data_IF_904459905793
#
_entry.id   IF_904459905793
#
_cell.length_a   1.000
_cell.length_b   1.000
_cell.length_c   1.000
_cell.angle_alpha   90.00
_cell.angle_beta   90.00
_cell.angle_gamma   90.00
#
_symmetry.space_group_name_H-M   'P 1'
#
loop_
_entity.id
_entity.type
_entity.pdbx_description
1 polymer ?
#
# COMPACT_ATOMS: atom_id res chain seq x y z
N UNK A 1 13.19 -9.63 -18.14
CA UNK A 1 13.82 -8.57 -18.94
C UNK A 1 13.23 -7.74 -19.91
N UNK A 2 12.28 -7.16 -19.15
CA UNK A 2 11.50 -6.23 -19.96
C UNK A 2 11.76 -4.79 -19.47
N UNK A 3 12.61 -4.35 -19.54
CA UNK A 3 12.52 -2.67 -19.54
C UNK A 3 13.88 -2.09 -20.17
N UNK A 4 13.57 -1.82 -21.47
CA UNK A 4 14.81 -0.81 -21.99
C UNK A 4 13.70 0.13 -23.34
N UNK A 5 12.96 0.48 -22.93
CA UNK A 5 12.40 1.93 -23.91
C UNK A 5 12.02 2.74 -23.01
N UNK A 6 12.38 4.11 -23.06
CA UNK A 6 11.57 5.13 -22.72
C UNK A 6 11.43 6.01 -21.03
N UNK A 7 12.93 6.02 -20.68
CA UNK A 7 12.71 7.13 -19.43
C UNK A 7 11.51 6.99 -17.89
N UNK A 8 11.13 6.17 -17.67
CA UNK A 8 10.74 5.52 -16.35
C UNK A 8 11.12 4.49 -16.30
N UNK A 9 12.16 4.18 -15.41
CA UNK A 9 12.81 3.10 -14.74
C UNK A 9 12.08 2.39 -13.64
N UNK A 10 11.18 2.14 -14.14
CA UNK A 10 10.13 1.42 -13.37
C UNK A 10 11.09 -0.10 -12.57
N UNK A 11 11.57 -0.10 -11.45
CA UNK A 11 12.44 -0.94 -11.36
C UNK A 11 11.36 -2.38 -11.05
N UNK A 12 11.66 -3.32 -11.93
CA UNK A 12 10.85 -4.83 -11.45
C UNK A 12 11.20 -5.55 -10.37
N UNK A 13 11.60 -5.07 -9.30
CA UNK A 13 12.20 -5.75 -7.93
C UNK A 13 11.01 -6.63 -7.52
N UNK A 14 11.06 -7.69 -7.42
CA UNK A 14 10.07 -8.16 -6.18
C UNK A 14 9.92 -8.08 -5.25
N UNK A 15 8.78 -8.29 -4.35
CA UNK A 15 8.90 -8.34 -3.53
C UNK A 15 9.26 -8.58 -2.08
N UNK A 16 10.16 -10.12 -2.36
CA UNK A 16 11.30 -10.53 -1.31
C UNK A 16 12.67 -9.37 -1.50
N UNK A 17 12.24 -8.69 -2.78
CA UNK A 17 13.94 -7.61 -2.62
C UNK A 17 13.79 -6.49 -2.35
N UNK A 18 12.53 -6.17 -2.25
CA UNK A 18 11.69 -5.19 -1.62
C UNK A 18 11.86 -5.29 -0.15
N UNK A 19 11.58 -6.44 0.49
CA UNK A 19 12.14 -7.12 1.57
C UNK A 19 13.08 -6.63 2.13
N UNK A 20 13.86 -7.06 1.67
CA UNK A 20 15.12 -7.12 1.96
C UNK A 20 15.64 -5.64 1.89
N UNK A 21 15.43 -5.01 1.32
CA UNK A 21 15.70 -3.90 0.84
C UNK A 21 15.50 -2.65 2.49
N UNK A 22 13.92 -2.92 2.30
CA UNK A 22 13.69 -2.11 3.75
C UNK A 22 13.91 -2.94 5.07
N UNK A 23 14.13 -4.12 5.29
CA UNK A 23 14.67 -4.30 6.26
C UNK A 23 16.58 -4.14 6.81
N UNK A 24 17.29 -3.98 5.74
CA UNK A 24 18.74 -3.28 5.69
C UNK A 24 18.21 -2.11 5.58
N UNK A 25 17.99 -1.29 5.07
CA UNK A 25 18.02 0.25 5.24
C UNK A 25 18.88 0.76 4.04
N UNK A 26 19.38 -0.09 3.45
CA UNK A 26 20.70 -0.07 2.43
C UNK A 26 19.80 0.81 1.07
N UNK A 27 19.85 2.19 1.03
CA UNK A 27 19.29 2.85 -0.43
C UNK A 27 20.56 3.19 -1.16
N UNK A 28 21.40 2.63 -1.11
CA UNK A 28 22.50 3.09 -1.91
C UNK A 28 22.41 2.18 -3.62
N UNK A 29 22.65 3.20 -4.36
CA UNK A 29 22.55 2.94 -5.63
C UNK A 29 23.44 2.37 -6.74
N UNK A 30 24.48 1.44 -5.84
CA UNK A 30 25.16 0.58 -6.60
C UNK A 30 24.84 -0.40 -7.23
N UNK A 31 25.45 -1.41 -8.22
CA UNK A 31 25.37 -2.68 -9.11
C UNK A 31 25.80 -3.65 -8.06
N UNK A 32 26.77 -3.51 -6.82
CA UNK A 32 27.00 -4.62 -5.58
C UNK A 32 26.07 -4.16 -4.82
N UNK A 33 25.44 -3.32 -4.61
CA UNK A 33 24.32 -3.59 -3.54
C UNK A 33 23.15 -4.04 -3.92
N UNK A 34 22.71 -4.06 -5.52
CA UNK A 34 22.00 -4.88 -5.96
C UNK A 34 21.85 -6.43 -6.10
N UNK A 35 22.90 -6.76 -6.40
CA UNK A 35 23.59 -8.28 -6.55
C UNK A 35 23.45 -8.84 -5.55
N UNK A 36 23.92 -8.12 -4.17
CA UNK A 36 23.73 -8.84 -2.96
C UNK A 36 22.44 -8.89 -2.42
N UNK A 37 21.06 -7.36 -2.89
CA UNK A 37 19.89 -7.73 -2.59
C UNK A 37 19.32 -8.93 -3.20
N UNK A 38 19.31 -9.03 -4.29
CA UNK A 38 19.04 -10.88 -5.37
C UNK A 38 19.26 -11.87 -4.32
N UNK A 39 20.95 -12.08 -4.11
CA UNK A 39 21.14 -13.12 -3.52
C UNK A 39 20.56 -13.17 -2.08
N UNK A 40 20.49 -12.49 -1.42
CA UNK A 40 19.56 -12.64 -0.14
C UNK A 40 18.30 -12.63 0.08
N UNK A 41 17.57 -12.46 -1.51
CA UNK A 41 16.20 -12.40 -1.54
C UNK A 41 16.13 -14.15 -1.53
N UNK A 42 16.89 -14.75 -2.62
CA UNK A 42 17.23 -16.25 -3.14
C UNK A 42 17.39 -17.00 -2.16
N UNK A 43 18.14 -16.66 -1.28
CA UNK A 43 18.27 -17.35 0.14
C UNK A 43 17.30 -17.29 1.06
N UNK A 44 16.43 -16.42 1.30
CA UNK A 44 14.81 -16.14 2.38
C UNK A 44 14.62 -16.87 1.76
N UNK A 45 14.09 -17.02 0.46
CA UNK A 45 13.28 -17.91 -0.79
C UNK A 45 13.46 -19.48 -0.63
N UNK A 46 14.32 -19.78 0.21
CA UNK A 46 14.28 -20.99 0.43
C UNK A 46 14.05 -21.27 1.77
N UNK A 47 14.01 -20.23 2.46
CA UNK A 47 14.05 -20.81 4.27
C UNK A 47 12.17 -20.79 3.94
N UNK A 48 11.94 -19.04 3.59
CA UNK A 48 10.69 -19.13 3.88
C UNK A 48 9.59 -18.89 2.35
N UNK A 49 8.20 -19.61 2.61
CA UNK A 49 7.44 -19.92 2.06
C UNK A 49 6.90 -18.26 1.48
N UNK A 50 5.81 -18.23 0.88
CA UNK A 50 5.32 -17.05 -0.29
C UNK A 50 4.83 -16.42 0.82
N UNK A 51 3.86 -17.25 1.61
CA UNK A 51 2.65 -15.80 2.96
C UNK A 51 3.75 -15.92 3.64
N UNK A 52 4.87 -16.84 3.96
CA UNK A 52 5.76 -15.89 5.64
C UNK A 52 6.15 -14.62 5.00
N UNK A 53 6.92 -14.74 3.42
CA UNK A 53 7.52 -13.26 2.97
C UNK A 53 6.64 -12.16 2.70
N UNK A 54 5.85 -12.55 2.17
CA UNK A 54 4.03 -11.66 2.14
C UNK A 54 4.03 -10.90 3.36
N UNK A 55 3.58 -12.10 4.58
CA UNK A 55 3.60 -11.38 5.85
C UNK A 55 4.22 -10.23 6.34
N UNK A 56 6.24 -10.64 6.21
CA UNK A 56 7.14 -9.96 6.65
C UNK A 56 7.20 -8.95 5.90
N UNK A 57 7.00 -8.58 5.29
CA UNK A 57 6.96 -7.67 4.23
C UNK A 57 5.22 -6.57 4.13
N UNK A 58 4.64 -6.64 4.70
CA UNK A 58 3.00 -6.13 4.78
C UNK A 58 3.52 -5.39 6.11
N UNK A 59 4.31 -6.65 7.46
CA UNK A 59 4.32 -5.68 8.59
C UNK A 59 5.67 -4.75 8.70
N UNK A 60 6.33 -5.01 7.41
CA UNK A 60 7.44 -3.72 7.20
C UNK A 60 7.54 -2.36 6.57
N UNK A 61 6.62 -2.23 5.56
CA UNK A 61 6.64 -1.44 4.58
C UNK A 61 6.48 -0.51 4.91
N UNK A 62 6.58 0.98 4.60
CA UNK A 62 6.44 1.92 4.77
C UNK A 62 5.16 2.30 3.69
N UNK A 63 4.29 2.97 4.71
CA UNK A 63 3.24 3.61 4.63
C UNK A 63 3.01 4.92 4.40
N UNK A 64 3.80 5.80 4.75
CA UNK A 64 3.73 7.26 4.88
C UNK A 64 3.20 7.77 6.32
N UNK A 65 3.31 8.55 6.84
CA UNK A 65 2.69 9.08 8.20
C UNK A 65 3.65 8.37 9.06
N UNK A 66 4.58 7.91 9.24
CA UNK A 66 5.47 7.23 10.06
C UNK A 66 4.88 6.03 10.31
N UNK A 67 4.36 5.37 9.15
CA UNK A 67 3.57 4.32 9.77
C UNK A 67 4.65 3.04 8.74
N UNK A 68 4.65 2.75 9.46
CA UNK A 68 5.60 0.83 8.86
C UNK A 68 4.92 -0.34 9.07
N UNK A 69 4.23 -0.81 8.40
CA UNK A 69 3.55 -1.95 8.82
C UNK A 69 2.04 -1.52 8.24
N UNK A 70 1.30 -2.81 7.55
CA UNK A 70 -0.31 -2.65 7.55
C UNK A 70 -1.01 -2.16 8.88
N UNK A 71 -1.00 -2.87 9.59
CA UNK A 71 -1.40 -2.35 10.97
C UNK A 71 -1.37 -1.21 11.31
N UNK A 72 0.15 -0.47 11.54
CA UNK A 72 0.00 0.76 12.31
C UNK A 72 -0.99 1.74 11.12
N UNK A 73 -0.58 0.95 9.80
CA UNK A 73 -1.58 2.55 8.81
C UNK A 73 -2.77 2.00 8.88
N UNK A 74 -3.64 0.77 9.05
CA UNK A 74 -5.11 0.88 9.07
C UNK A 74 -5.10 1.67 10.61
N UNK A 75 -4.45 1.95 11.40
CA UNK A 75 -4.96 2.18 12.61
C UNK A 75 -5.03 3.80 12.11
N UNK A 76 -3.96 4.27 11.61
CA UNK A 76 -3.54 5.68 11.44
C UNK A 76 -4.63 6.08 10.08
N UNK A 77 -5.09 5.52 8.83
CA UNK A 77 -5.59 6.33 8.10
C UNK A 77 -7.38 5.81 8.54
N UNK A 78 -7.51 4.52 9.14
CA UNK A 78 -9.16 4.77 9.42
C UNK A 78 -9.42 3.92 10.40
N UNK A 79 -8.77 4.38 11.29
CA UNK A 79 -9.05 3.72 13.09
C UNK A 79 -9.28 2.30 13.14
N UNK A 80 -9.23 1.89 12.36
CA UNK A 80 -9.16 0.24 12.16
C UNK A 80 -8.20 -1.03 12.83
N UNK A 81 -8.54 -2.52 13.05
CA UNK A 81 -7.69 -3.21 12.58
C UNK A 81 -7.65 -3.52 11.81
N UNK A 82 -6.44 -3.88 11.20
CA UNK A 82 -6.20 -4.54 9.19
C UNK A 82 -6.89 -5.37 8.91
N UNK A 83 -7.82 -6.47 10.21
CA UNK A 83 -8.88 -7.70 10.43
C UNK A 83 -10.32 -7.23 10.11
N UNK A 84 -10.19 -5.62 9.80
CA UNK A 84 -11.75 -5.42 9.82
C UNK A 84 -11.74 -3.83 8.72
N UNK A 85 -11.07 -4.24 8.18
CA UNK A 85 -10.66 -2.84 5.96
C UNK A 85 -11.66 -4.29 5.43
N UNK A 86 -12.36 -3.13 4.76
CA UNK A 86 -12.73 -3.34 3.56
C UNK A 86 -11.93 -4.13 2.47
N UNK A 87 -12.23 -4.23 1.42
CA UNK A 87 -11.52 -4.26 0.37
C UNK A 87 -10.99 -2.99 -0.76
N UNK A 88 -12.03 -1.78 -0.19
CA UNK A 88 -11.80 -0.60 -1.02
C UNK A 88 -10.66 0.18 0.13
N UNK A 89 -11.07 0.20 1.68
CA UNK A 89 -9.92 0.19 2.19
C UNK A 89 -8.35 -0.19 2.12
N UNK A 90 -8.48 -1.76 1.71
CA UNK A 90 -7.54 -2.17 1.15
C UNK A 90 -6.78 -1.82 0.39
N UNK A 91 -7.34 -1.45 -0.68
CA UNK A 91 -6.65 -0.99 -1.99
C UNK A 91 -6.47 0.66 -1.63
N UNK A 92 -6.90 1.01 -0.98
CA UNK A 92 -6.19 2.42 -0.76
C UNK A 92 -4.87 2.06 -0.22
N UNK A 93 -5.17 1.68 1.36
CA UNK A 93 -3.53 1.38 1.40
C UNK A 93 -2.43 0.98 0.81
N UNK A 94 -2.71 -0.07 -0.60
CA UNK A 94 -2.06 -0.74 -0.93
C UNK A 94 -0.99 0.10 -2.30
N UNK A 95 -1.93 1.86 -2.74
CA UNK A 95 -1.82 2.37 -3.19
C UNK A 95 -0.90 3.34 -2.77
N UNK A 96 -0.49 3.54 -1.46
CA UNK A 96 0.57 4.40 -0.79
C UNK A 96 1.90 3.86 -1.03
N UNK A 97 1.86 2.16 -1.24
CA UNK A 97 3.37 1.84 -1.15
C UNK A 97 4.24 2.34 -2.16
N UNK A 98 4.16 2.61 -3.27
CA UNK A 98 4.45 3.53 -4.52
C UNK A 98 5.28 4.32 -4.50
N UNK A 99 4.27 5.35 -3.72
CA UNK A 99 5.12 6.65 -3.29
C UNK A 99 3.81 7.59 -2.45
N UNK A 100 4.51 6.86 -1.18
CA UNK A 100 3.85 7.63 0.09
C UNK A 100 3.26 9.68 -0.39
N UNK A 101 4.42 10.10 -0.82
CA UNK A 101 4.47 11.77 -0.59
C UNK A 101 3.49 11.88 -1.49
N UNK A 102 3.00 10.94 -2.83
CA UNK A 102 1.93 11.54 -4.12
C UNK A 102 0.64 10.69 -3.49
N UNK A 103 0.60 9.82 -2.88
CA UNK A 103 -0.81 8.60 -2.48
C UNK A 103 -1.16 8.79 -1.06
N UNK A 104 -0.80 9.78 -0.29
CA UNK A 104 -0.84 10.12 0.88
C UNK A 104 -2.37 10.89 0.79
N UNK A 105 -3.26 10.21 1.57
CA UNK A 105 -4.64 10.92 1.75
C UNK A 105 -4.99 11.55 2.37
N UNK A 106 -3.96 11.48 3.59
CA UNK A 106 -4.47 12.50 5.02
C UNK A 106 -3.84 13.86 3.95
N UNK A 107 -3.10 14.10 3.65
CA UNK A 107 -2.06 15.27 3.34
C UNK A 107 -2.60 16.45 2.97
N UNK A 108 -2.99 15.83 1.73
CA UNK A 108 -4.15 17.24 0.76
C UNK A 108 -5.06 16.50 -0.36
N UNK A 109 -6.08 17.43 -0.54
CA UNK A 109 -7.42 16.68 -1.67
C UNK A 109 -6.20 16.44 -2.90
N UNK A 110 -5.21 16.50 -3.39
CA UNK A 110 -4.55 16.11 -4.69
C UNK A 110 -3.86 15.10 -4.51
N UNK A 111 -3.27 15.06 -3.02
CA UNK A 111 -2.83 13.31 -2.79
C UNK A 111 -4.20 12.45 -2.63
N UNK A 112 -5.21 12.71 -2.02
CA UNK A 112 -6.05 12.06 -1.74
C UNK A 112 -7.33 11.02 -3.33
N UNK A 113 -6.71 12.59 -4.26
CA UNK A 113 -7.40 12.17 -5.80
C UNK A 113 -6.55 11.13 -6.22
N UNK A 114 -5.23 11.46 -6.08
CA UNK A 114 -3.85 10.51 -6.37
C UNK A 114 -4.20 8.86 -5.95
N UNK A 115 -4.66 8.91 -4.81
CA UNK A 115 -4.80 7.57 -4.05
C UNK A 115 -5.83 7.19 -4.70
N UNK A 116 -6.97 7.73 -4.50
CA UNK A 116 -8.52 7.30 -5.37
C UNK A 116 -7.94 6.79 -6.75
N UNK A 117 -7.33 7.50 -7.99
CA UNK A 117 -7.09 7.17 -9.10
C UNK A 117 -6.43 5.42 -8.87
N UNK A 118 -5.46 5.96 -8.23
CA UNK A 118 -4.35 3.91 -7.93
C UNK A 118 -5.20 2.96 -7.18
N UNK A 119 -6.34 3.47 -6.34
CA UNK A 119 -7.04 2.52 -5.68
C UNK A 119 -8.40 1.65 -6.83
N UNK A 120 -8.30 2.78 -7.79
CA UNK A 120 -9.40 2.30 -8.96
C UNK A 120 -8.43 0.93 -10.07
N UNK A 121 -7.15 1.47 -10.24
CA UNK A 121 -6.20 0.69 -10.72
C UNK A 121 -5.71 -0.41 -10.32
N UNK A 122 -6.12 -0.62 -8.55
CA UNK A 122 -5.70 -1.85 -8.09
C UNK A 122 -6.69 -2.68 -8.28
N UNK A 123 -8.28 -2.01 -8.29
CA UNK A 123 -9.58 -2.98 -8.04
C UNK A 123 -9.60 -3.45 -9.64
N UNK A 124 -9.00 -2.78 -10.50
CA UNK A 124 -8.99 -2.80 -11.83
C UNK A 124 -8.27 -4.51 -12.79
N UNK A 125 -7.02 -3.94 -12.10
CA UNK A 125 -5.94 -4.89 -11.92
C UNK A 125 -6.67 -6.57 -11.32
N UNK A 126 -7.23 -6.22 -9.88
CA UNK A 126 -7.72 -7.46 -9.68
C UNK A 126 -8.48 -7.88 -10.26
N UNK A 127 -9.43 -7.36 -10.92
CA UNK A 127 -10.88 -7.72 -11.69
C UNK A 127 -10.14 -8.83 -13.15
N UNK A 128 -9.21 -7.95 -13.56
CA UNK A 128 -8.69 -8.49 -14.80
C UNK A 128 -7.94 -9.45 -14.75
N UNK A 129 -7.28 -10.13 -13.18
CA UNK A 129 -6.88 -11.15 -13.06
C UNK A 129 -7.66 -12.33 -12.39
N UNK A 130 -8.90 -12.07 -12.14
CA UNK A 130 -9.69 -13.14 -11.67
C UNK A 130 -9.67 -13.12 -10.42
N UNK A 131 -9.34 -12.10 -9.74
CA UNK A 131 -9.21 -11.99 -7.97
C UNK A 131 -10.23 -11.83 -7.38
N UNK A 132 -11.16 -10.87 -7.68
CA UNK A 132 -12.54 -10.50 -7.36
C UNK A 132 -13.13 -10.72 -8.69
N UNK A 133 -14.16 -10.67 -8.62
CA UNK A 133 -15.90 -10.63 -9.54
C UNK A 133 -16.27 -9.57 -9.65
N UNK A 134 -16.91 -9.60 -11.34
CA UNK A 134 -17.78 -8.27 -11.05
C UNK A 134 -18.60 -6.91 -10.37
N UNK A 135 -19.04 -8.07 -9.44
CA UNK A 135 -20.03 -7.76 -8.21
C UNK A 135 -19.29 -7.10 -6.75
N UNK A 136 -18.14 -7.81 -6.95
CA UNK A 136 -17.10 -7.27 -5.59
C UNK A 136 -16.54 -6.20 -6.44
N UNK A 137 -15.93 -6.41 -7.08
CA UNK A 137 -15.03 -4.56 -7.81
C UNK A 137 -15.75 -3.47 -8.26
N UNK A 138 -17.75 -3.69 -8.41
CA UNK A 138 -18.60 -3.18 -8.33
C UNK A 138 -18.99 -2.19 -6.88
N UNK A 139 -19.25 -2.82 -6.31
CA UNK A 139 -19.54 -2.64 -4.68
C UNK A 139 -18.09 -1.92 -3.95
N UNK A 140 -16.51 -2.28 -4.24
CA UNK A 140 -15.73 -1.98 -3.74
C UNK A 140 -15.12 -0.44 -4.07
N UNK A 141 -15.64 -0.69 -5.82
CA UNK A 141 -15.72 1.04 -6.19
C UNK A 141 -16.23 2.21 -6.05
N UNK A 142 -17.77 1.73 -5.23
CA UNK A 142 -18.95 2.45 -5.09
C UNK A 142 -18.49 3.03 -3.44
N UNK A 143 -17.81 1.91 -2.54
CA UNK A 143 -17.35 2.50 -1.91
C UNK A 143 -16.84 3.46 -1.16
N UNK A 144 -18.02 4.47 -0.20
CA UNK A 144 -17.21 5.42 0.36
C UNK A 144 -16.00 5.63 1.62
N UNK A 145 -15.04 5.31 1.40
CA UNK A 145 -14.04 5.25 2.16
C UNK A 145 -13.44 6.41 3.06
N UNK A 146 -13.30 6.17 4.05
CA UNK A 146 -13.45 7.44 5.29
C UNK A 146 -12.42 7.80 6.12
N UNK A 147 -11.62 8.50 5.89
CA UNK A 147 -10.18 8.86 6.27
C UNK A 147 -9.98 9.14 7.86
N UNK A 148 -9.52 9.12 8.80
CA UNK A 148 -9.32 9.85 10.20
C UNK A 148 -9.90 11.17 10.43
N UNK A 149 -8.96 11.83 8.97
CA UNK A 149 -8.92 13.51 9.03
C UNK A 149 -9.93 14.06 8.58
N UNK A 150 -11.64 12.83 8.39
CA UNK A 150 -12.97 13.01 7.93
C UNK A 150 -13.26 13.26 6.30
N UNK A 151 -12.46 13.32 5.90
CA UNK A 151 -12.61 13.36 4.38
C UNK A 151 -12.47 11.80 3.76
N UNK A 152 -13.50 11.73 2.70
CA UNK A 152 -13.32 10.44 1.93
C UNK A 152 -13.10 10.20 0.57
N UNK A 153 -12.68 9.55 0.17
CA UNK A 153 -11.99 8.89 -0.94
C UNK A 153 -12.53 9.77 -2.10
N UNK A 154 -13.85 9.70 -2.29
CA UNK A 154 -14.72 10.68 -3.13
C UNK A 154 -14.70 12.13 -2.93
N UNK A 155 -13.96 12.74 -1.84
CA UNK A 155 -13.88 14.36 -1.79
C UNK A 155 -14.16 14.88 -0.53
N UNK A 156 -15.47 14.18 -0.06
CA UNK A 156 -16.36 14.35 0.76
C UNK A 156 -15.77 14.83 1.99
N UNK A 157 -16.32 15.70 2.95
CA UNK A 157 -15.97 15.97 4.62
C UNK A 157 -17.26 15.54 5.28
N UNK A 158 -16.78 14.35 6.07
CA UNK A 158 -18.27 13.78 6.51
C UNK A 158 -17.81 14.16 8.21
N UNK A 159 -16.94 14.54 8.75
CA UNK A 159 -16.52 14.72 10.07
C UNK A 159 -15.30 14.22 10.24
N UNK A 160 -14.36 14.40 11.50
CA UNK A 160 -13.21 13.47 12.21
C UNK A 160 -13.32 11.94 12.32
N UNK A 161 -12.75 10.94 12.13
CA UNK A 161 -13.33 9.60 12.71
C UNK A 161 -13.12 9.49 13.76
N UNK A 162 -13.67 9.10 15.29
CA UNK A 162 -12.44 8.17 16.26
C UNK A 162 -12.07 9.66 17.42
N UNK A 163 -12.42 10.50 17.28
CA UNK A 163 -13.15 11.22 18.49
C UNK A 163 -13.94 10.84 19.35
N UNK A 164 -13.40 9.81 20.74
CA UNK A 164 -14.73 9.21 21.28
C UNK A 164 -14.91 10.67 21.89
N UNK A 165 -16.31 10.84 21.74
CA UNK A 165 -17.11 12.02 23.26
C UNK A 165 -16.82 11.85 24.33
N UNK A 166 -15.31 12.72 24.65
CA UNK A 166 -15.46 13.18 26.20
C UNK A 166 -16.33 13.55 26.62
N UNK A 167 -17.34 12.34 27.92
CA UNK A 167 -18.27 12.54 28.42
C UNK A 167 -17.99 13.75 29.46
N UNK A 168 -18.65 14.99 29.35
CA UNK A 168 -18.99 16.12 29.92
C UNK A 168 -18.52 16.03 31.48
#
# INVERSE_FOLDING_TARGET
FRTLTNGNTQGGSTITQQLIKNVTGNNENTVKRKVTEVYRALALEKDYSKDEILEMYLNTIYLGNQCYGVQTASRTYFHKDVSELTLAECACLISITNNPSQYDPLRSDWTREQNRNRQLDVLDAMLAQEKIDQATYDAAKAEEVVFTNGYTNLGNYVGPQGEDEKPA
#
